data_IF_446469699123
#
_entry.id   IF_446469699123
#
_cell.length_a   1.000
_cell.length_b   1.000
_cell.length_c   1.000
_cell.angle_alpha   90.00
_cell.angle_beta   90.00
_cell.angle_gamma   90.00
#
_symmetry.space_group_name_H-M   'P 1'
#
loop_
_entity.id
_entity.type
_entity.pdbx_description
1 polymer ?
#
# COMPACT_ATOMS: atom_id res chain seq x y z
N UNK A 1 56.10 30.76 -2.52
CA UNK A 1 55.31 31.16 -4.16
C UNK A 1 55.07 29.91 -4.44
N UNK A 2 53.64 30.14 -3.96
CA UNK A 2 52.18 28.61 -4.61
C UNK A 2 52.23 29.25 -6.01
N UNK A 3 52.28 28.37 -7.37
CA UNK A 3 51.48 28.59 -8.38
C UNK A 3 49.95 27.67 -8.27
N UNK A 4 49.10 28.63 -8.95
CA UNK A 4 47.65 28.15 -8.98
C UNK A 4 47.53 26.82 -10.10
N UNK A 5 46.74 25.81 -9.77
CA UNK A 5 46.54 24.66 -10.33
C UNK A 5 45.18 25.19 -11.51
N UNK A 6 45.57 24.99 -12.32
CA UNK A 6 44.84 24.82 -13.61
C UNK A 6 44.45 23.89 -14.46
N UNK A 7 43.20 23.37 -13.91
CA UNK A 7 43.18 22.10 -15.27
C UNK A 7 41.76 22.36 -15.26
N UNK A 8 40.94 22.82 -16.13
CA UNK A 8 40.52 22.09 -17.64
C UNK A 8 39.44 21.53 -17.24
N UNK A 9 38.21 22.73 -18.05
CA UNK A 9 37.19 22.24 -18.65
C UNK A 9 36.65 21.09 -18.78
N UNK A 10 35.96 20.33 -18.83
CA UNK A 10 35.16 19.09 -19.42
C UNK A 10 33.62 19.63 -19.61
N UNK A 11 33.44 20.18 -20.61
CA UNK A 11 31.96 20.43 -21.06
C UNK A 11 32.28 18.96 -22.55
N UNK A 12 31.03 17.94 -22.17
CA UNK A 12 29.82 17.83 -23.00
C UNK A 12 29.21 16.21 -22.78
N UNK A 13 27.78 16.44 -22.96
CA UNK A 13 26.95 15.49 -23.99
C UNK A 13 26.70 14.51 -22.47
N UNK A 14 25.28 15.09 -22.15
CA UNK A 14 24.53 14.15 -22.20
C UNK A 14 22.96 15.11 -22.46
N UNK A 15 22.67 15.13 -23.94
CA UNK A 15 21.21 14.74 -24.74
C UNK A 15 20.83 13.62 -24.41
N UNK A 16 20.12 13.50 -23.00
CA UNK A 16 19.05 12.98 -22.56
C UNK A 16 18.04 13.09 -22.68
N UNK A 17 17.25 11.90 -23.99
CA UNK A 17 16.09 12.41 -24.36
C UNK A 17 14.91 12.67 -23.57
N UNK A 18 14.30 13.96 -23.97
CA UNK A 18 12.85 14.25 -24.04
C UNK A 18 11.58 12.92 -24.00
N UNK A 19 12.01 11.78 -23.44
CA UNK A 19 10.84 12.01 -23.55
C UNK A 19 9.34 12.42 -22.80
N UNK A 20 8.48 13.19 -24.06
CA UNK A 20 7.30 14.19 -23.27
C UNK A 20 6.75 13.38 -22.16
N UNK A 21 6.46 13.52 -21.37
CA UNK A 21 5.76 13.66 -20.19
C UNK A 21 4.32 14.19 -21.03
N UNK A 22 3.45 13.27 -21.10
CA UNK A 22 2.10 13.90 -20.99
C UNK A 22 1.74 14.12 -20.23
N UNK A 23 1.56 15.30 -19.62
CA UNK A 23 1.22 16.27 -18.63
C UNK A 23 -0.53 16.08 -19.30
N UNK A 24 -1.08 15.44 -18.89
CA UNK A 24 -2.68 15.14 -19.01
C UNK A 24 -3.00 16.02 -17.87
N UNK A 25 -3.72 17.19 -18.40
CA UNK A 25 -4.10 18.39 -17.66
C UNK A 25 -5.58 17.88 -16.79
N UNK A 26 -6.24 18.39 -15.97
CA UNK A 26 -7.17 17.64 -15.37
C UNK A 26 -8.10 18.39 -16.32
N UNK A 27 -7.64 19.43 -17.18
CA UNK A 27 -8.43 19.86 -17.96
C UNK A 27 -8.94 18.88 -19.49
N UNK A 28 -7.37 18.15 -19.67
CA UNK A 28 -7.50 17.00 -21.11
C UNK A 28 -7.91 15.54 -20.25
N UNK A 29 -8.02 15.21 -19.15
CA UNK A 29 -8.84 14.09 -18.48
C UNK A 29 -10.43 14.53 -18.40
N UNK A 30 -10.57 16.09 -17.95
CA UNK A 30 -11.60 16.27 -17.90
C UNK A 30 -12.42 16.74 -19.79
N UNK A 31 -11.70 17.08 -20.28
CA UNK A 31 -12.45 17.41 -22.13
C UNK A 31 -12.43 15.39 -22.91
N UNK A 32 -11.71 14.58 -22.01
CA UNK A 32 -11.93 13.50 -22.71
C UNK A 32 -13.14 12.77 -22.38
N UNK A 33 -14.04 13.44 -20.79
CA UNK A 33 -14.73 12.67 -20.64
C UNK A 33 -15.89 13.99 -21.47
N UNK A 34 -16.04 14.74 -21.46
CA UNK A 34 -16.83 15.73 -21.92
C UNK A 34 -17.28 15.27 -24.04
N UNK A 35 -16.09 14.93 -24.38
CA UNK A 35 -16.41 14.44 -25.88
C UNK A 35 -17.38 13.05 -25.69
N UNK A 36 -17.39 12.36 -24.69
CA UNK A 36 -18.34 10.83 -24.23
C UNK A 36 -19.68 11.79 -23.62
N UNK A 37 -20.04 12.80 -23.13
CA UNK A 37 -21.38 13.24 -22.51
C UNK A 37 -21.98 13.86 -23.80
N UNK A 38 -21.12 14.51 -24.68
CA UNK A 38 -22.07 15.29 -25.90
C UNK A 38 -22.71 14.52 -26.79
N UNK A 39 -22.65 13.08 -26.87
CA UNK A 39 -23.41 12.17 -27.67
C UNK A 39 -24.25 11.62 -27.29
N UNK A 40 -24.50 11.71 -26.03
CA UNK A 40 -25.62 11.80 -25.02
C UNK A 40 -27.11 12.53 -24.91
N UNK A 41 -27.16 13.97 -25.74
CA UNK A 41 -27.90 14.96 -25.48
C UNK A 41 -28.72 15.20 -26.19
N UNK A 42 -28.57 14.68 -27.95
CA UNK A 42 -29.64 14.66 -28.57
C UNK A 42 -30.08 13.31 -29.13
N UNK A 43 -30.57 12.36 -27.97
CA UNK A 43 -31.35 11.63 -28.65
C UNK A 43 -32.67 11.13 -27.49
N UNK A 44 -33.41 12.64 -27.80
CA UNK A 44 -34.58 12.68 -26.75
C UNK A 44 -35.71 12.92 -27.43
N UNK A 45 -36.48 12.15 -28.35
CA UNK A 45 -37.64 11.67 -28.62
C UNK A 45 -37.73 10.72 -29.22
N UNK A 46 -38.89 9.81 -28.90
CA UNK A 46 -40.05 8.88 -29.71
C UNK A 46 -39.77 7.50 -28.72
N UNK A 47 -41.01 7.32 -28.53
CA UNK A 47 -42.19 6.00 -28.48
C UNK A 47 -41.50 4.83 -28.37
N UNK A 48 -42.05 4.08 -26.91
CA UNK A 48 -42.75 2.52 -26.61
C UNK A 48 -42.36 1.86 -27.21
N UNK A 49 -41.66 0.85 -26.12
CA UNK A 49 -41.84 -0.88 -26.53
C UNK A 49 -40.34 -1.30 -25.85
N UNK A 50 -40.81 -2.60 -24.94
CA UNK A 50 -39.55 -3.19 -24.38
C UNK A 50 -38.98 -3.46 -25.20
N UNK A 51 -37.12 -2.90 -25.14
CA UNK A 51 -35.54 -4.03 -25.01
C UNK A 51 -35.19 -2.97 -23.91
N UNK A 52 -34.91 -3.33 -22.82
CA UNK A 52 -33.86 -2.76 -21.83
C UNK A 52 -32.31 -2.90 -22.72
N UNK A 53 -32.45 -2.17 -23.37
CA UNK A 53 -31.03 -1.22 -24.39
C UNK A 53 -30.42 -0.95 -22.97
N UNK A 54 -28.87 -1.48 -22.73
CA UNK A 54 -27.99 -1.37 -21.78
C UNK A 54 -27.21 0.43 -22.54
N UNK A 55 -27.70 1.41 -22.49
CA UNK A 55 -26.98 2.56 -22.27
C UNK A 55 -25.89 2.70 -21.98
N UNK A 56 -24.64 2.46 -22.14
CA UNK A 56 -23.33 2.38 -21.67
C UNK A 56 -23.56 4.40 -21.94
N UNK A 57 -23.91 5.21 -20.36
CA UNK A 57 -23.05 6.05 -19.82
C UNK A 57 -21.99 5.86 -19.23
N UNK A 58 -21.03 6.40 -19.04
CA UNK A 58 -20.03 6.45 -18.78
C UNK A 58 -19.70 4.95 -17.58
N UNK A 59 -19.31 4.17 -17.80
CA UNK A 59 -19.52 3.46 -16.66
C UNK A 59 -18.09 3.33 -15.59
N UNK A 60 -18.38 3.52 -14.87
CA UNK A 60 -17.88 3.74 -13.31
C UNK A 60 -16.59 2.52 -13.53
N UNK A 61 -16.53 1.59 -13.90
CA UNK A 61 -15.36 1.13 -14.09
C UNK A 61 -14.68 1.40 -14.90
N UNK A 62 -14.79 2.47 -16.13
CA UNK A 62 -13.47 3.17 -17.06
C UNK A 62 -12.75 4.58 -16.36
N UNK A 63 -13.48 4.64 -15.34
CA UNK A 63 -13.08 5.86 -14.31
C UNK A 63 -11.36 5.01 -13.82
N UNK A 64 -11.93 4.03 -13.39
CA UNK A 64 -10.75 3.02 -12.76
C UNK A 64 -9.93 2.56 -13.68
N UNK A 65 -9.94 2.74 -14.79
CA UNK A 65 -9.03 2.18 -15.55
C UNK A 65 -8.39 3.14 -15.78
N UNK A 66 -8.29 4.35 -16.38
CA UNK A 66 -8.63 5.64 -16.23
C UNK A 66 -7.16 6.21 -15.18
N UNK A 67 -7.65 5.68 -14.08
CA UNK A 67 -6.54 6.09 -13.06
C UNK A 67 -5.57 4.99 -12.40
N UNK A 68 -5.61 3.83 -12.99
CA UNK A 68 -4.85 2.90 -13.01
C UNK A 68 -3.61 3.33 -14.65
N UNK A 69 -4.27 3.54 -15.27
CA UNK A 69 -3.32 4.16 -16.59
C UNK A 69 -2.59 5.32 -15.97
N UNK A 70 -3.29 6.09 -15.50
CA UNK A 70 -2.33 7.44 -15.02
C UNK A 70 -1.24 7.03 -13.97
N UNK A 71 -1.41 6.30 -12.94
CA UNK A 71 -0.57 5.74 -11.98
C UNK A 71 0.54 5.05 -12.61
N UNK A 72 0.21 4.48 -13.99
CA UNK A 72 1.43 3.66 -14.64
C UNK A 72 1.98 4.49 -15.87
N UNK A 73 1.64 5.52 -16.01
CA UNK A 73 2.40 6.37 -16.60
C UNK A 73 3.17 7.27 -15.79
N UNK A 74 3.27 7.23 -14.66
CA UNK A 74 3.91 7.87 -13.72
C UNK A 74 5.43 6.95 -13.35
N UNK A 75 6.28 7.56 -13.48
CA UNK A 75 6.95 6.65 -12.37
C UNK A 75 7.68 6.68 -11.29
N UNK A 76 7.45 5.63 -10.72
CA UNK A 76 7.80 5.21 -9.26
C UNK A 76 6.81 4.38 -8.49
N UNK A 77 5.73 4.96 -7.48
CA UNK A 77 5.17 3.80 -6.63
C UNK A 77 3.86 3.75 -7.50
N UNK A 78 3.16 4.44 -8.10
CA UNK A 78 2.45 3.96 -8.81
C UNK A 78 2.48 2.98 -9.54
N UNK A 79 3.60 3.22 -10.85
CA UNK A 79 3.68 2.35 -11.50
C UNK A 79 3.69 0.72 -11.00
N UNK A 80 4.85 0.60 -9.36
CA UNK A 80 4.51 -0.79 -8.89
C UNK A 80 3.36 -0.80 -8.33
N UNK A 81 3.09 -0.61 -7.90
CA UNK A 81 1.19 -0.63 -7.54
C UNK A 81 0.45 -1.17 -8.68
N UNK A 82 -0.10 -0.60 -9.52
CA UNK A 82 -0.18 -0.78 -11.32
C UNK A 82 -0.08 -2.36 -11.41
N UNK A 83 1.69 -2.51 -11.74
CA UNK A 83 2.28 -4.31 -12.23
C UNK A 83 1.86 -4.91 -10.82
N UNK A 84 1.63 -4.89 -9.47
CA UNK A 84 1.56 -5.57 -8.42
C UNK A 84 0.59 -6.36 -8.78
N UNK A 85 -1.26 -5.36 -8.79
CA UNK A 85 -2.70 -5.73 -9.24
C UNK A 85 -2.66 -6.16 -9.97
N UNK A 86 -1.69 -5.61 -11.58
CA UNK A 86 -2.05 -6.94 -12.85
C UNK A 86 -1.62 -8.46 -12.29
N UNK A 87 -0.21 -7.83 -11.78
CA UNK A 87 0.27 -9.58 -11.98
C UNK A 87 -0.42 -10.82 -10.97
N UNK A 88 -1.08 -9.86 -10.23
CA UNK A 88 -2.02 -10.51 -9.15
C UNK A 88 -3.41 -10.85 -9.88
N UNK A 89 -3.90 -10.47 -11.00
CA UNK A 89 -5.57 -10.62 -11.75
C UNK A 89 -6.24 -9.90 -10.86
N UNK A 90 -5.63 -9.20 -9.89
CA UNK A 90 -6.85 -8.07 -9.42
C UNK A 90 -7.93 -7.61 -9.94
N UNK A 91 -8.93 -7.05 -9.01
CA UNK A 91 -10.11 -6.71 -9.87
C UNK A 91 -10.02 -5.34 -9.08
N UNK A 92 -10.11 -4.47 -9.61
CA UNK A 92 -10.46 -3.49 -8.79
C UNK A 92 -11.92 -2.18 -9.78
N UNK A 93 -12.93 -1.84 -8.86
CA UNK A 93 -13.90 -1.48 -9.39
C UNK A 93 -14.79 -0.76 -8.23
N UNK A 94 -15.84 -0.10 -8.69
CA UNK A 94 -16.57 0.37 -7.91
C UNK A 94 -17.95 -0.45 -7.38
N UNK A 95 -17.83 -0.58 -6.15
CA UNK A 95 -18.63 -2.56 -5.55
C UNK A 95 -19.37 -1.49 -4.11
N UNK A 96 -20.68 -2.10 -4.17
CA UNK A 96 -21.24 -0.85 -2.80
C UNK A 96 -20.80 -2.29 -1.26
N UNK A 97 -20.53 -3.26 -1.96
CA UNK A 97 -19.33 -4.05 -0.75
C UNK A 97 -18.80 -3.05 0.32
N UNK A 98 -18.00 -1.98 -0.32
CA UNK A 98 -17.23 -1.38 0.02
C UNK A 98 -18.15 -0.54 1.40
N UNK A 99 -17.55 -0.56 2.25
CA UNK A 99 -18.56 -0.32 3.62
C UNK A 99 -18.27 0.92 3.96
N UNK A 100 -16.83 1.23 3.64
CA UNK A 100 -16.16 2.74 3.51
C UNK A 100 -15.83 3.03 2.31
N UNK A 101 -14.89 4.09 2.25
CA UNK A 101 -14.13 4.46 1.25
C UNK A 101 -13.46 3.75 -0.13
N UNK A 102 -12.50 3.00 0.68
CA UNK A 102 -12.45 1.72 0.00
C UNK A 102 -12.08 0.57 0.72
N UNK A 103 -12.16 -0.79 0.01
CA UNK A 103 -11.75 -1.99 0.57
C UNK A 103 -10.93 -2.78 -0.04
N UNK A 104 -9.82 -3.55 0.60
CA UNK A 104 -9.42 -4.50 -0.25
C UNK A 104 -10.25 -5.98 0.35
N UNK A 105 -10.34 -6.62 -0.22
CA UNK A 105 -10.85 -8.17 -0.11
C UNK A 105 -10.04 -9.57 -0.49
N UNK A 106 -9.68 -10.39 -0.09
CA UNK A 106 -8.93 -11.40 -1.53
C UNK A 106 -10.27 -12.32 -1.88
N UNK A 107 -10.38 -12.27 -3.11
CA UNK A 107 -11.30 -13.19 -3.98
C UNK A 107 -10.88 -14.43 -3.91
N UNK A 108 -11.60 -15.73 -3.54
CA UNK A 108 -11.13 -16.91 -3.93
C UNK A 108 -11.94 -17.43 -5.50
N UNK A 109 -11.33 -17.47 -6.42
CA UNK A 109 -11.65 -17.90 -7.94
C UNK A 109 -12.48 -19.48 -7.52
N UNK A 110 -13.75 -20.02 -7.20
CA UNK A 110 -14.67 -21.24 -7.08
C UNK A 110 -13.95 -22.47 -7.43
N UNK A 111 -13.92 -22.09 -9.41
CA UNK A 111 -13.27 -22.90 -10.30
C UNK A 111 -11.88 -23.61 -9.91
N UNK A 112 -11.26 -22.57 -9.99
CA UNK A 112 -9.78 -22.52 -9.94
C UNK A 112 -9.09 -22.80 -8.41
N UNK A 113 -9.76 -22.28 -7.32
CA UNK A 113 -9.35 -21.89 -5.87
C UNK A 113 -8.21 -20.90 -6.11
N UNK A 114 -8.07 -20.32 -6.92
CA UNK A 114 -7.20 -19.55 -6.63
C UNK A 114 -7.62 -17.62 -6.16
N UNK A 115 -6.43 -17.45 -5.04
CA UNK A 115 -6.76 -16.37 -4.31
C UNK A 115 -6.48 -14.97 -5.19
N UNK A 116 -7.27 -14.08 -5.21
CA UNK A 116 -6.69 -12.77 -6.24
C UNK A 116 -6.90 -11.60 -5.01
N UNK A 117 -6.64 -10.57 -5.31
CA UNK A 117 -6.89 -9.25 -4.64
C UNK A 117 -8.01 -8.25 -5.15
N UNK A 118 -8.82 -8.06 -4.39
CA UNK A 118 -9.62 -6.83 -4.81
C UNK A 118 -10.08 -5.27 -4.34
N UNK A 119 -9.68 -4.34 -4.84
CA UNK A 119 -9.85 -2.74 -4.09
C UNK A 119 -11.44 -2.51 -4.78
N UNK A 120 -12.31 -2.64 -3.74
CA UNK A 120 -13.28 -1.84 -4.03
C UNK A 120 -13.23 -0.48 -3.57
N UNK A 121 -13.91 0.08 -4.37
CA UNK A 121 -14.04 1.49 -4.02
C UNK A 121 -15.38 2.01 -3.89
N UNK A 122 -16.11 2.48 -2.72
CA UNK A 122 -18.06 2.87 -2.95
C UNK A 122 -18.16 3.62 -3.52
N UNK A 123 -19.10 3.22 -4.40
CA UNK A 123 -19.46 4.25 -5.71
C UNK A 123 -19.98 5.74 -5.61
N UNK A 124 -19.65 5.84 -4.08
CA UNK A 124 -20.29 7.58 -3.61
C UNK A 124 -19.28 8.04 -3.65
N UNK A 125 -18.11 8.22 -4.19
CA UNK A 125 -17.04 8.63 -4.15
C UNK A 125 -16.61 9.17 -5.54
N UNK A 126 -17.32 8.33 -6.74
CA UNK A 126 -16.96 8.91 -7.93
C UNK A 126 -18.26 10.15 -8.18
N UNK A 127 -17.85 10.99 -7.64
CA UNK A 127 -18.62 12.32 -7.47
C UNK A 127 -17.96 13.17 -8.90
N UNK A 128 -18.53 14.12 -9.48
CA UNK A 128 -17.98 15.24 -10.35
C UNK A 128 -17.53 16.66 -9.84
N UNK A 129 -16.38 16.41 -10.25
CA UNK A 129 -15.40 16.25 -10.99
C UNK A 129 -14.62 14.81 -10.18
N UNK A 130 -14.27 13.74 -10.89
CA UNK A 130 -13.70 12.70 -10.08
C UNK A 130 -12.01 12.87 -10.12
N UNK A 131 -11.88 13.36 -8.55
CA UNK A 131 -10.23 13.42 -9.04
C UNK A 131 -9.43 11.99 -8.79
N UNK A 132 -9.01 11.92 -10.09
CA UNK A 132 -8.33 10.67 -10.07
C UNK A 132 -7.11 10.44 -9.03
N UNK A 133 -6.44 11.81 -8.61
CA UNK A 133 -5.65 11.53 -7.71
C UNK A 133 -6.19 10.90 -6.65
N UNK A 134 -7.45 11.12 -5.99
CA UNK A 134 -7.69 10.72 -4.75
C UNK A 134 -8.08 9.22 -4.67
N UNK A 135 -8.64 8.74 -5.88
CA UNK A 135 -9.33 7.50 -6.11
C UNK A 135 -7.59 6.60 -6.50
N UNK A 136 -6.47 7.33 -6.80
CA UNK A 136 -5.79 6.93 -6.91
C UNK A 136 -4.78 6.38 -5.47
N UNK A 137 -5.03 7.19 -4.50
CA UNK A 137 -4.78 7.46 -3.30
C UNK A 137 -5.23 6.10 -2.37
N UNK A 138 -6.34 6.02 -2.71
CA UNK A 138 -7.80 4.62 -2.31
C UNK A 138 -6.90 3.40 -2.82
N UNK A 139 -6.74 3.22 -4.09
CA UNK A 139 -6.08 2.12 -4.68
C UNK A 139 -5.01 1.87 -4.20
N UNK A 140 -4.08 2.50 -3.57
CA UNK A 140 -2.16 2.54 -3.63
C UNK A 140 -2.68 2.35 -2.29
N UNK A 141 -3.41 2.55 -0.89
CA UNK A 141 -3.83 2.20 0.54
C UNK A 141 -4.39 0.30 0.32
N UNK A 142 -5.54 -0.13 -0.62
CA UNK A 142 -5.60 -1.15 -0.15
C UNK A 142 -4.68 -1.81 -1.24
N UNK A 143 -4.05 -1.77 -2.55
CA UNK A 143 -2.93 -2.24 -3.00
C UNK A 143 -1.56 -2.52 -2.01
N UNK A 144 -1.42 -1.82 -1.12
CA UNK A 144 -0.11 -1.63 -0.20
C UNK A 144 -0.01 -2.51 0.70
N UNK A 145 -1.69 -2.37 1.41
CA UNK A 145 -1.99 -3.23 2.70
C UNK A 145 -1.91 -5.10 1.74
N UNK A 146 -1.97 -5.00 0.57
CA UNK A 146 -2.01 -5.99 0.08
C UNK A 146 -0.87 -6.84 -0.15
N UNK A 147 0.27 -5.83 -0.67
CA UNK A 147 1.55 -6.08 -1.00
C UNK A 147 2.64 -6.38 0.35
N UNK A 148 1.86 -6.35 1.44
CA UNK A 148 2.25 -6.11 2.94
C UNK A 148 1.39 -7.28 3.19
N UNK A 149 0.98 -8.25 3.43
CA UNK A 149 -0.15 -8.90 3.87
C UNK A 149 0.88 -9.70 4.69
N UNK A 150 1.86 -10.25 4.15
CA UNK A 150 2.81 -11.12 5.22
C UNK A 150 3.50 -10.12 6.53
N UNK A 151 3.90 -8.74 6.30
CA UNK A 151 3.93 -7.95 7.04
C UNK A 151 2.69 -8.18 8.57
N UNK A 152 3.11 -8.10 9.46
CA UNK A 152 2.69 -7.87 10.88
C UNK A 152 2.12 -6.48 10.87
N UNK A 153 0.81 -6.01 11.70
CA UNK A 153 0.21 -5.23 11.87
C UNK A 153 1.19 -4.16 13.28
N UNK A 154 1.95 -3.24 12.44
CA UNK A 154 3.16 -2.44 12.86
C UNK A 154 3.17 -0.98 12.53
N UNK A 155 4.30 -0.55 13.86
CA UNK A 155 4.64 1.28 12.80
C UNK A 155 5.12 1.08 11.78
N UNK A 156 6.45 0.25 11.24
CA UNK A 156 6.85 -0.16 10.29
C UNK A 156 5.56 -0.28 8.96
N UNK A 157 4.94 -1.56 8.87
CA UNK A 157 3.46 -1.85 7.93
C UNK A 157 3.26 -0.41 7.27
N UNK A 158 2.35 0.17 8.92
CA UNK A 158 1.31 1.16 8.89
C UNK A 158 2.24 2.89 8.03
N UNK A 159 3.57 2.65 8.36
CA UNK A 159 4.02 3.70 7.62
C UNK A 159 4.77 2.89 6.16
N UNK A 160 5.08 2.10 5.96
CA UNK A 160 4.95 2.01 3.85
C UNK A 160 3.82 2.28 3.29
N UNK A 161 2.39 1.70 3.99
CA UNK A 161 1.26 2.01 3.45
C UNK A 161 1.00 3.53 3.43
N UNK A 162 1.47 4.05 4.30
CA UNK A 162 1.18 5.84 4.40
C UNK A 162 2.32 6.19 3.36
N UNK A 163 3.55 6.13 3.00
CA UNK A 163 4.24 6.29 2.09
C UNK A 163 4.31 6.10 0.90
N UNK A 164 3.39 4.81 0.17
CA UNK A 164 2.97 4.51 -1.19
C UNK A 164 1.65 5.34 -1.24
N UNK A 165 0.84 5.67 -0.41
CA UNK A 165 -0.50 6.37 -0.43
C UNK A 165 0.32 8.02 -0.94
N UNK A 166 1.31 8.42 0.09
CA UNK A 166 1.65 10.07 -0.06
C UNK A 166 2.51 10.05 -1.59
N UNK A 167 3.12 8.85 -2.05
CA UNK A 167 4.57 9.06 -3.12
C UNK A 167 3.35 9.06 -4.34
N UNK A 168 2.16 7.88 -4.81
CA UNK A 168 1.20 8.23 -5.52
C UNK A 168 0.51 9.04 -5.63
N UNK A 169 0.02 9.67 -4.62
CA UNK A 169 -0.40 11.14 -4.98
C UNK A 169 0.21 12.44 -5.39
N UNK A 170 1.80 12.38 -4.62
CA UNK A 170 2.71 13.24 -5.58
C UNK A 170 2.74 13.08 -6.86
N UNK A 171 2.67 12.14 -7.32
CA UNK A 171 3.26 11.22 -8.87
C UNK A 171 2.02 11.55 -9.47
N UNK A 172 0.91 11.66 -9.08
CA UNK A 172 -0.14 12.26 -9.79
C UNK A 172 -0.47 13.51 -10.02
N UNK A 173 0.70 14.07 -9.26
CA UNK A 173 0.51 15.92 -9.54
C UNK A 173 -0.32 16.51 -8.20
N UNK A 174 -0.42 16.06 -7.11
CA UNK A 174 -0.94 16.49 -5.69
C UNK A 174 0.35 17.43 -5.36
N UNK A 175 -0.45 18.50 -4.39
CA UNK A 175 0.36 19.56 -3.91
C UNK A 175 -0.18 19.17 -2.44
N UNK A 176 0.92 19.74 -1.77
CA UNK A 176 1.12 19.75 -0.36
C UNK A 176 -0.97 20.48 0.06
N UNK A 177 -0.39 22.11 -0.47
CA UNK A 177 -1.78 22.88 -0.28
C UNK A 177 -3.12 22.38 -0.17
N UNK A 178 -3.13 21.16 -1.29
CA UNK A 178 -4.28 20.18 -1.70
C UNK A 178 -5.01 19.41 -0.89
N UNK A 179 -3.71 18.73 0.48
CA UNK A 179 -4.19 17.90 1.41
C UNK A 179 -5.26 18.22 2.06
N UNK A 180 -5.53 19.27 2.60
CA UNK A 180 -6.51 19.57 3.71
C UNK A 180 -7.95 18.83 2.56
N UNK A 181 -7.89 19.12 1.74
CA UNK A 181 -9.01 18.73 0.51
C UNK A 181 -8.73 18.03 -0.76
N UNK A 182 -8.75 16.70 -1.07
CA UNK A 182 -7.89 16.58 -2.17
C UNK A 182 -8.72 16.58 -3.49
N UNK A 183 -8.83 17.62 -3.54
CA UNK A 183 -9.48 17.95 -5.52
C UNK A 183 -10.77 18.54 -5.10
N UNK A 184 -11.32 18.91 -3.41
CA UNK A 184 -12.39 19.11 -2.68
C UNK A 184 -13.16 18.38 -2.05
N UNK A 185 -12.37 17.14 -2.17
CA UNK A 185 -13.29 16.13 -1.39
C UNK A 185 -12.34 16.46 -0.03
N UNK A 186 -12.80 16.26 1.02
CA UNK A 186 -12.08 15.94 2.70
C UNK A 186 -12.39 14.55 3.07
N UNK A 187 -10.86 14.36 2.97
CA UNK A 187 -10.43 12.67 3.88
C UNK A 187 -9.45 13.21 4.74
N UNK A 188 -10.10 13.22 6.39
CA UNK A 188 -9.09 13.34 7.34
C UNK A 188 -8.37 12.33 7.48
N UNK A 189 -8.53 10.90 7.29
CA UNK A 189 -7.82 10.03 7.74
C UNK A 189 -6.95 9.74 6.55
N UNK A 190 -7.74 9.86 5.24
CA UNK A 190 -6.18 9.59 3.98
C UNK A 190 -5.39 11.27 4.83
N UNK A 191 -5.77 12.32 4.36
CA UNK A 191 -4.67 13.64 4.76
C UNK A 191 -4.12 13.31 5.81
N UNK A 192 -4.18 12.50 7.28
CA UNK A 192 -3.34 12.99 8.33
C UNK A 192 -2.80 11.32 7.88
N UNK A 193 -2.67 10.13 7.20
CA UNK A 193 -2.25 9.47 7.00
C UNK A 193 -0.98 9.47 5.94
N UNK A 194 -1.45 10.49 4.85
CA UNK A 194 -0.56 11.20 4.30
C UNK A 194 0.29 12.03 4.84
N UNK A 195 0.05 13.11 6.06
CA UNK A 195 0.43 13.73 6.66
C UNK A 195 2.00 12.75 7.66
N UNK A 196 1.74 11.96 7.73
CA UNK A 196 2.24 10.98 8.61
C UNK A 196 3.96 10.81 8.15
N UNK A 197 3.77 10.54 6.46
CA UNK A 197 5.33 10.39 6.21
C UNK A 197 5.39 11.70 5.38
N UNK A 198 4.82 13.13 4.51
CA UNK A 198 5.49 13.85 4.41
C UNK A 198 6.31 14.79 6.00
N UNK A 199 5.89 14.89 6.63
CA UNK A 199 6.15 15.67 8.05
C UNK A 199 7.47 14.86 8.59
N UNK A 200 7.28 12.94 8.18
CA UNK A 200 8.29 12.95 9.40
C UNK A 200 8.81 11.40 8.72
N UNK A 201 10.03 11.87 7.74
CA UNK A 201 11.60 11.10 7.43
C UNK A 201 11.67 9.76 8.03
N UNK A 202 12.03 8.91 7.60
CA UNK A 202 11.50 7.57 7.76
C UNK A 202 11.06 7.08 8.98
N UNK A 203 12.13 7.29 9.91
CA UNK A 203 12.61 6.94 11.63
C UNK A 203 11.59 7.53 12.05
N UNK A 204 11.59 9.06 12.41
CA UNK A 204 10.12 10.01 13.26
C UNK A 204 9.21 9.73 12.71
N UNK A 205 9.25 9.12 11.59
CA UNK A 205 7.78 8.68 11.15
C UNK A 205 7.46 7.01 11.58
N UNK A 206 7.67 6.26 12.33
CA UNK A 206 7.39 5.20 13.06
C UNK A 206 7.46 5.43 14.15
N UNK A 207 8.85 6.47 14.86
CA UNK A 207 8.17 7.05 16.31
C UNK A 207 6.98 7.22 16.56
N UNK A 208 6.39 8.09 15.72
CA UNK A 208 5.01 9.08 15.39
C UNK A 208 4.04 7.86 15.40
N UNK A 209 3.96 6.68 14.85
CA UNK A 209 2.93 6.03 15.07
C UNK A 209 3.23 5.26 15.73
N UNK A 210 4.60 4.70 16.82
CA UNK A 210 4.47 3.78 18.05
C UNK A 210 3.98 4.85 19.08
N UNK A 211 4.43 6.66 19.15
CA UNK A 211 2.89 7.16 19.57
C UNK A 211 1.42 7.11 19.79
N UNK A 212 1.15 6.85 19.12
CA UNK A 212 -0.37 6.24 18.55
C UNK A 212 -0.78 4.70 19.26
N UNK A 213 0.32 4.37 19.86
CA UNK A 213 -0.20 2.89 20.50
C UNK A 213 0.29 1.59 19.02
N UNK A 214 0.95 1.81 18.06
CA UNK A 214 1.46 0.89 17.26
C UNK A 214 2.91 0.08 17.77
N UNK A 215 2.89 -1.38 17.89
CA UNK A 215 4.12 -1.76 18.33
C UNK A 215 5.59 -1.37 17.21
N UNK A 216 6.56 -1.22 17.36
CA UNK A 216 7.63 -1.46 16.35
C UNK A 216 7.84 -3.13 16.20
N UNK A 217 8.63 -3.31 14.50
CA UNK A 217 9.26 -4.51 14.86
C UNK A 217 10.15 -5.21 15.36
N UNK A 218 11.10 -4.10 16.25
CA UNK A 218 11.76 -4.49 17.15
C UNK A 218 11.26 -4.67 18.22
N UNK A 219 10.26 -4.19 19.04
CA UNK A 219 9.42 -4.47 20.21
C UNK A 219 8.61 -5.77 19.81
N UNK A 220 7.85 -6.12 19.11
CA UNK A 220 7.86 -7.68 18.22
C UNK A 220 8.89 -8.64 18.56
N UNK A 221 9.69 -8.30 17.88
CA UNK A 221 10.90 -9.27 17.91
C UNK A 221 11.30 -9.63 19.22
N UNK A 222 11.24 -8.39 20.01
CA UNK A 222 11.80 -8.74 21.87
C UNK A 222 11.19 -9.73 22.39
N UNK A 223 9.35 -9.40 22.12
CA UNK A 223 8.24 -9.89 22.45
C UNK A 223 8.32 -11.31 22.00
N UNK A 224 8.44 -11.20 20.99
CA UNK A 224 8.70 -12.81 20.55
C UNK A 224 9.47 -13.88 21.06
N UNK A 225 10.82 -13.15 20.69
CA UNK A 225 12.49 -13.63 21.95
C UNK A 225 12.04 -13.93 22.93
N UNK A 226 11.00 -13.30 24.15
CA UNK A 226 10.91 -13.47 25.58
C UNK A 226 10.37 -14.17 25.74
N UNK A 227 8.99 -14.55 23.96
CA UNK A 227 8.02 -15.94 24.25
C UNK A 227 8.87 -17.24 24.29
N UNK A 228 9.64 -17.34 23.11
CA UNK A 228 10.00 -18.38 22.47
C UNK A 228 11.06 -19.00 24.12
N UNK A 229 12.12 -18.04 24.60
CA UNK A 229 12.65 -17.95 26.01
C UNK A 229 12.11 -18.78 27.13
N UNK A 230 10.33 -18.10 27.48
CA UNK A 230 9.42 -18.83 28.38
C UNK A 230 9.39 -20.19 28.05
N UNK A 231 9.06 -20.57 26.71
CA UNK A 231 8.39 -21.65 26.19
C UNK A 231 9.14 -22.76 26.43
N UNK A 232 10.71 -22.08 26.01
CA UNK A 232 11.85 -23.34 25.83
C UNK A 232 11.76 -23.49 27.18
N UNK A 233 11.82 -23.24 28.12
CA UNK A 233 11.94 -22.77 29.97
C UNK A 233 10.93 -23.74 30.55
N UNK A 234 9.70 -23.57 29.81
CA UNK A 234 8.41 -24.51 30.20
C UNK A 234 8.50 -26.02 29.81
N UNK A 235 9.29 -25.97 28.37
CA UNK A 235 9.44 -27.57 27.84
C UNK A 235 10.53 -27.77 28.78
N UNK A 236 11.61 -27.39 28.92
CA UNK A 236 12.64 -27.80 29.96
C UNK A 236 11.83 -28.57 31.03
N UNK A 237 10.94 -27.46 31.94
CA UNK A 237 10.33 -27.53 32.86
C UNK A 237 9.77 -29.18 33.00
N UNK A 238 8.95 -29.08 31.89
CA UNK A 238 7.81 -30.30 31.60
C UNK A 238 8.79 -31.66 31.45
N UNK A 239 9.54 -31.65 30.52
CA UNK A 239 11.08 -32.92 30.62
C UNK A 239 11.44 -33.25 31.49
N UNK A 240 11.86 -32.50 32.40
CA UNK A 240 11.80 -33.08 34.01
C UNK A 240 11.12 -33.56 34.70
N UNK A 241 9.88 -33.34 34.29
CA UNK A 241 8.77 -33.36 35.29
C UNK A 241 8.27 -35.17 34.85
N UNK A 242 8.46 -35.50 32.82
CA UNK A 242 8.48 -36.40 32.85
C UNK A 242 9.12 -37.45 33.50
N UNK A 243 10.32 -37.15 33.25
CA UNK A 243 11.72 -38.12 34.19
C UNK A 243 10.99 -38.60 35.26
N UNK A 244 10.55 -37.81 36.46
CA UNK A 244 9.94 -37.70 37.10
C UNK A 244 8.76 -38.60 37.87
N UNK A 245 8.11 -38.76 36.68
CA UNK A 245 6.68 -39.11 36.94
C UNK A 245 6.67 -40.56 37.38
N UNK A 246 6.21 -40.99 38.13
CA UNK A 246 5.94 -42.27 38.74
C UNK A 246 4.56 -43.40 38.16
N UNK A 247 4.02 -42.59 37.70
CA UNK A 247 2.31 -43.49 37.13
C UNK A 247 2.56 -42.91 35.51
N UNK A 248 1.99 -44.31 35.23
CA UNK A 248 1.28 -44.00 33.19
C UNK A 248 0.39 -42.63 33.34
N UNK A 249 -0.26 -42.45 33.86
CA UNK A 249 -1.03 -41.58 33.94
C UNK A 249 -0.32 -39.91 34.16
N UNK A 250 0.68 -39.53 34.96
CA UNK A 250 0.96 -38.79 34.73
C UNK A 250 2.69 -38.67 33.62
N UNK A 251 2.91 -39.38 33.23
CA UNK A 251 3.78 -39.73 31.79
C UNK A 251 2.06 -39.02 30.87
N UNK A 252 1.58 -39.31 30.71
CA UNK A 252 0.71 -39.42 29.46
C UNK A 252 0.50 -37.94 29.55
N UNK A 253 -0.19 -37.17 30.96
CA UNK A 253 -0.80 -35.92 30.73
C UNK A 253 0.63 -34.95 30.61
N UNK A 254 1.69 -35.33 30.59
CA UNK A 254 3.17 -34.47 30.77
C UNK A 254 3.32 -34.60 28.96
N UNK A 255 3.56 -35.97 28.72
CA UNK A 255 3.52 -35.95 27.54
C UNK A 255 2.18 -35.08 26.30
N UNK A 256 1.20 -34.68 26.79
CA UNK A 256 0.40 -33.89 26.13
C UNK A 256 0.73 -32.17 26.25
N UNK A 257 1.42 -32.08 27.36
CA UNK A 257 1.91 -30.51 27.79
C UNK A 257 3.06 -30.59 27.36
N UNK A 258 4.09 -31.76 26.94
CA UNK A 258 5.25 -31.32 26.16
C UNK A 258 5.08 -30.84 24.59
N UNK A 259 3.80 -31.50 23.85
CA UNK A 259 2.84 -31.56 22.72
C UNK A 259 2.68 -30.17 22.52
N UNK A 260 1.71 -29.61 23.25
CA UNK A 260 1.11 -28.43 22.94
C UNK A 260 2.28 -27.17 23.54
N UNK A 261 3.48 -27.17 24.12
CA UNK A 261 4.56 -26.17 24.36
C UNK A 261 5.25 -26.08 22.94
N UNK A 262 5.65 -27.31 22.44
CA UNK A 262 6.31 -27.46 21.48
C UNK A 262 5.69 -27.11 20.30
N UNK A 263 4.24 -27.52 19.81
CA UNK A 263 3.69 -26.86 18.62
C UNK A 263 3.84 -25.00 19.15
N UNK A 264 3.38 -24.30 20.37
CA UNK A 264 3.38 -23.35 20.56
C UNK A 264 4.81 -22.34 19.95
N UNK A 265 6.11 -23.57 20.19
CA UNK A 265 7.23 -22.93 20.32
C UNK A 265 7.66 -23.03 18.55
N UNK A 266 6.81 -23.70 18.15
CA UNK A 266 7.02 -24.12 16.56
C UNK A 266 6.39 -22.81 15.67
N UNK A 267 5.43 -22.52 16.31
CA UNK A 267 4.37 -20.78 16.13
C UNK A 267 5.41 -19.56 16.60
N UNK A 268 6.10 -19.37 17.52
CA UNK A 268 6.81 -18.71 17.92
C UNK A 268 7.92 -18.26 17.04
N UNK A 269 8.28 -19.23 16.66
CA UNK A 269 9.91 -19.43 15.61
C UNK A 269 9.33 -19.47 14.56
N UNK A 270 7.97 -19.30 13.62
CA UNK A 270 7.69 -19.10 12.24
C UNK A 270 7.09 -17.96 12.78
N UNK A 271 6.58 -17.30 13.62
CA UNK A 271 6.65 -16.05 13.68
C UNK A 271 7.80 -15.31 14.01
N UNK A 272 9.23 -15.39 14.83
CA UNK A 272 9.66 -14.82 14.84
C UNK A 272 10.68 -14.42 13.02
N UNK A 273 11.03 -16.15 12.37
CA UNK A 273 11.26 -15.86 11.24
C UNK A 273 10.23 -14.46 10.21
N UNK A 274 9.27 -14.58 10.37
CA UNK A 274 8.60 -14.15 9.54
C UNK A 274 8.66 -12.14 9.96
N UNK A 275 9.22 -12.31 11.43
CA UNK A 275 9.35 -10.92 11.74
C UNK A 275 10.87 -10.17 11.04
N UNK A 276 11.17 -11.31 11.15
CA UNK A 276 13.03 -11.16 11.11
C UNK A 276 13.05 -10.72 9.04
N UNK A 277 11.93 -11.25 8.08
CA UNK A 277 12.22 -10.96 6.58
C UNK A 277 11.28 -9.59 6.56
N UNK A 278 10.20 -9.49 7.66
CA UNK A 278 9.66 -8.27 7.19
C UNK A 278 10.32 -6.97 7.72
N UNK A 279 11.55 -7.15 9.00
CA UNK A 279 12.48 -6.19 9.22
C UNK A 279 13.48 -5.57 8.32
N UNK A 280 14.19 -6.94 7.13
CA UNK A 280 14.88 -6.52 6.30
C UNK A 280 14.22 -6.37 5.17
N UNK A 281 13.02 -6.32 4.56
CA UNK A 281 12.17 -5.81 3.94
C UNK A 281 12.26 -4.13 4.04
N UNK A 282 11.69 -3.78 5.19
CA UNK A 282 11.54 -2.37 5.83
C UNK A 282 13.04 -1.79 5.61
N UNK A 283 14.17 -2.42 5.89
CA UNK A 283 15.76 -1.50 5.30
C UNK A 283 15.82 -1.53 4.66
N UNK A 284 15.01 -2.12 3.37
CA UNK A 284 15.51 -2.49 2.70
C UNK A 284 14.47 -0.63 1.77
N UNK A 285 13.49 -1.02 2.29
CA UNK A 285 11.79 0.16 1.46
C UNK A 285 13.19 1.68 2.50
N UNK A 286 13.40 1.22 3.45
CA UNK A 286 14.10 3.16 4.16
C UNK A 286 15.65 3.65 3.16
N UNK A 287 15.73 2.22 2.70
CA UNK A 287 17.24 3.06 1.88
C UNK A 287 16.57 3.02 0.57
N UNK A 288 16.15 2.66 -0.11
CA UNK A 288 15.20 2.87 -1.00
C UNK A 288 14.41 4.56 -1.14
N UNK A 289 13.63 4.87 0.00
CA UNK A 289 12.87 6.03 0.49
C UNK A 289 13.76 7.38 0.50
N UNK A 290 15.25 6.68 1.15
CA UNK A 290 16.20 7.95 1.60
C UNK A 290 16.55 8.26 0.18
N UNK A 291 17.52 7.58 -0.60
CA UNK A 291 17.45 7.61 -1.92
C UNK A 291 16.64 8.17 -2.91
N UNK A 292 15.01 7.77 -2.90
CA UNK A 292 14.27 8.40 -3.60
C UNK A 292 14.43 10.34 -3.01
N UNK A 293 13.86 10.36 -2.06
CA UNK A 293 13.99 11.57 -1.64
C UNK A 293 15.56 12.43 -1.88
N UNK A 294 16.65 11.87 -1.80
CA UNK A 294 18.34 12.54 -2.39
C UNK A 294 18.14 12.80 -3.58
N UNK A 295 17.23 11.91 -4.76
CA UNK A 295 17.46 11.95 -5.90
C UNK A 295 16.13 13.31 -6.36
N UNK A 296 15.00 12.89 -5.35
CA UNK A 296 14.27 14.57 -6.15
C UNK A 296 14.42 15.52 -5.08
N UNK A 297 15.15 15.69 -4.50
CA UNK A 297 15.21 16.66 -3.29
C UNK A 297 15.07 18.21 -3.59
N UNK A 298 14.51 18.95 -3.06
CA UNK A 298 13.90 20.08 -3.00
C UNK A 298 14.23 21.05 -4.26
N UNK A 299 13.98 20.99 -5.00
CA UNK A 299 13.94 22.15 -6.52
C UNK A 299 14.84 23.32 -5.84
N UNK A 300 15.80 23.82 -5.89
CA UNK A 300 16.54 24.52 -5.58
C UNK A 300 15.43 26.33 -5.89
N UNK A 301 15.27 26.38 -4.55
CA UNK A 301 14.48 28.02 -4.20
C UNK A 301 15.53 28.61 -5.29
N UNK A 302 14.47 29.09 -6.42
CA UNK A 302 15.36 30.12 -7.08
C UNK A 302 14.44 31.37 -7.19
#
# INVERSE_FOLDING_TARGET
MMKPLTAAVIALALAGSARAQVAVSDADFGAGLNGIFLQSSLAGKQFGGVVAQANEKARPARILENVMVAMYDAPGTGEKIVQFLRDNGAAVEFNTLAQGRSMGLTLVDLDTGKKRPAVYINPRYAKDPVSYRYLGVLIAKEASEFMLADFPDCAERSYMVSAHMAETFFELGGTLLMLPRFDAIEDQDATKTIAVWIENAPEPGVEMLKSRGLQTLAELQAETGRRQQGLTEELRRAATKLDAARTQDEQQALHQEIAFISQKLALAEQSAASLKKAAASFDSFKKYETEWLMSRGPLPIK
#
